data_IF_345215482531
#
_entry.id   IF_345215482531
#
_cell.length_a   1.000
_cell.length_b   1.000
_cell.length_c   1.000
_cell.angle_alpha   90.00
_cell.angle_beta   90.00
_cell.angle_gamma   90.00
#
_symmetry.space_group_name_H-M   'P 1'
#
loop_
_entity.id
_entity.type
_entity.pdbx_description
1 polymer ?
#
# COMPACT_ATOMS: atom_id res chain seq x y z
N UNK A 1 20.94 -1.67 -11.79
CA UNK A 1 22.12 -1.71 -10.62
C UNK A 1 21.20 -0.44 -9.45
N UNK A 2 21.09 -0.55 -8.60
CA UNK A 2 20.14 0.34 -7.56
C UNK A 2 20.72 1.71 -7.63
N UNK A 3 19.84 2.91 -7.89
CA UNK A 3 20.69 4.09 -8.04
C UNK A 3 21.02 4.43 -6.30
N UNK A 4 21.64 5.34 -6.62
CA UNK A 4 22.11 5.36 -5.09
C UNK A 4 21.12 6.22 -4.22
N UNK A 5 20.44 6.88 -4.58
CA UNK A 5 19.05 8.16 -4.01
C UNK A 5 17.95 6.78 -3.54
N UNK A 6 17.54 5.90 -4.12
CA UNK A 6 16.74 4.98 -3.99
C UNK A 6 17.23 3.89 -3.16
N UNK A 7 18.64 3.75 -2.49
CA UNK A 7 19.62 3.18 -1.51
C UNK A 7 19.23 3.56 -0.30
N UNK A 8 19.40 4.87 -0.45
CA UNK A 8 19.61 6.24 0.70
C UNK A 8 17.68 5.93 1.14
N UNK A 9 16.91 5.98 0.67
CA UNK A 9 15.72 6.66 0.87
C UNK A 9 15.10 5.19 1.66
N UNK A 10 15.31 3.93 1.18
CA UNK A 10 14.85 2.46 1.53
C UNK A 10 15.55 2.98 2.96
N UNK A 11 17.18 3.00 3.43
CA UNK A 11 17.60 3.30 4.32
C UNK A 11 17.16 3.87 5.53
N UNK A 12 16.59 5.50 5.08
CA UNK A 12 15.73 6.05 5.75
C UNK A 12 14.89 5.49 6.56
N UNK A 13 13.69 4.97 5.56
CA UNK A 13 12.35 4.07 5.73
C UNK A 13 12.73 3.21 7.23
N UNK A 14 14.28 2.15 6.77
CA UNK A 14 14.31 1.57 7.79
C UNK A 14 14.77 1.68 8.84
N UNK A 15 15.54 3.11 8.67
CA UNK A 15 16.14 3.87 10.25
C UNK A 15 14.86 4.67 10.95
N UNK A 16 13.80 4.92 10.75
CA UNK A 16 12.39 5.20 10.86
C UNK A 16 11.73 3.99 11.60
N UNK A 17 11.99 2.82 10.80
CA UNK A 17 10.75 2.17 11.34
C UNK A 17 9.47 1.98 10.44
N UNK A 18 9.23 2.93 9.26
CA UNK A 18 8.78 3.46 8.42
C UNK A 18 8.84 2.13 6.97
N UNK A 19 7.59 2.56 6.54
CA UNK A 19 7.74 1.74 5.03
C UNK A 19 7.58 2.68 3.93
N UNK A 20 7.37 2.36 3.10
CA UNK A 20 7.49 3.07 1.13
C UNK A 20 6.72 3.60 0.94
N UNK A 21 5.21 4.10 0.66
CA UNK A 21 4.14 4.29 -0.08
C UNK A 21 3.81 5.06 -1.25
N UNK A 22 4.21 4.52 -2.11
CA UNK A 22 3.45 5.11 -3.67
C UNK A 22 2.51 5.17 -3.39
N UNK A 23 1.68 6.94 -3.94
CA UNK A 23 0.21 7.15 -3.68
C UNK A 23 -0.13 6.91 -5.30
N UNK A 24 0.52 6.61 -6.00
CA UNK A 24 0.21 6.58 -7.40
C UNK A 24 -0.55 5.23 -7.87
N UNK A 25 0.38 4.26 -7.56
CA UNK A 25 -0.19 2.62 -7.21
C UNK A 25 -1.08 2.38 -5.76
N UNK A 26 -1.31 3.38 -4.87
CA UNK A 26 -1.31 3.08 -3.72
C UNK A 26 -0.78 1.85 -3.37
N UNK A 27 0.13 1.52 -3.56
CA UNK A 27 1.23 0.37 -2.84
C UNK A 27 2.00 0.56 -1.75
N UNK A 28 2.12 -0.45 -1.01
CA UNK A 28 3.30 -0.26 0.03
C UNK A 28 4.46 -1.17 0.30
N UNK A 29 5.60 -0.34 -0.37
CA UNK A 29 6.92 -1.43 0.06
C UNK A 29 7.51 -1.66 1.23
N UNK A 30 8.06 -2.68 1.30
CA UNK A 30 8.90 -2.77 2.90
C UNK A 30 10.19 -1.99 2.36
N UNK A 31 11.18 -1.73 3.30
CA UNK A 31 12.61 -1.04 2.86
C UNK A 31 13.22 -2.33 2.07
N UNK A 32 13.08 -3.69 3.05
CA UNK A 32 14.13 -4.63 2.15
C UNK A 32 13.22 -5.00 1.03
N UNK A 33 12.15 -5.19 0.87
CA UNK A 33 10.96 -5.47 -0.78
C UNK A 33 11.38 -4.33 -1.58
N UNK A 34 11.70 -2.71 -1.46
CA UNK A 34 12.07 -2.17 -2.07
C UNK A 34 13.79 -2.23 -2.80
N UNK A 35 14.33 -2.60 -1.84
CA UNK A 35 15.67 -2.70 -2.34
C UNK A 35 16.15 -3.62 -2.93
N UNK A 36 15.18 -5.04 -2.78
CA UNK A 36 15.43 -6.21 -3.46
C UNK A 36 14.75 -6.14 -5.09
N UNK A 37 13.64 -5.20 -4.93
CA UNK A 37 13.24 -5.04 -6.17
C UNK A 37 14.38 -4.24 -7.12
N UNK A 38 14.40 -2.92 -6.64
CA UNK A 38 14.91 -1.91 -7.33
C UNK A 38 16.56 -2.08 -7.44
N UNK A 39 16.63 -3.45 -7.25
CA UNK A 39 18.34 -4.06 -7.76
C UNK A 39 18.09 -4.26 -8.87
N UNK A 40 17.34 -4.98 -9.47
CA UNK A 40 17.45 -5.30 -10.78
C UNK A 40 17.09 -4.10 -11.80
N UNK A 41 16.15 -3.51 -11.09
CA UNK A 41 15.16 -2.36 -11.76
C UNK A 41 15.40 -0.80 -11.87
N UNK A 42 15.82 -0.11 -12.66
CA UNK A 42 16.18 1.24 -12.66
C UNK A 42 14.94 1.99 -11.77
N UNK A 43 14.59 2.99 -10.99
CA UNK A 43 13.67 3.27 -10.41
C UNK A 43 14.04 5.25 -11.46
N UNK A 44 13.11 5.66 -11.83
CA UNK A 44 12.67 6.88 -12.19
C UNK A 44 13.01 7.56 -11.10
N UNK A 45 13.57 8.53 -11.14
CA UNK A 45 13.79 9.61 -10.14
C UNK A 45 12.17 10.39 -9.73
N UNK A 46 11.31 10.66 -11.03
CA UNK A 46 10.27 10.98 -10.57
C UNK A 46 9.43 10.12 -9.56
N UNK A 47 9.42 8.72 -9.94
CA UNK A 47 8.87 7.66 -8.97
C UNK A 47 9.57 8.10 -7.62
N UNK A 48 10.43 8.11 -7.27
CA UNK A 48 11.35 8.25 -6.30
C UNK A 48 11.02 9.15 -5.49
N UNK A 49 10.64 10.24 -6.46
CA UNK A 49 10.15 11.76 -5.77
C UNK A 49 8.77 11.95 -5.04
N UNK A 50 7.84 10.91 -5.70
CA UNK A 50 6.56 10.54 -5.30
C UNK A 50 6.69 9.66 -4.23
N UNK A 51 7.33 8.94 -3.70
CA UNK A 51 7.49 7.70 -2.38
C UNK A 51 7.47 8.69 -1.73
N UNK A 52 6.56 8.23 -0.36
CA UNK A 52 6.12 8.91 0.85
C UNK A 52 6.79 7.70 1.63
N UNK A 53 7.18 8.30 2.94
CA UNK A 53 7.42 7.26 4.18
C UNK A 53 6.71 7.66 4.81
N UNK A 54 5.70 6.69 5.27
CA UNK A 54 4.46 6.16 6.15
C UNK A 54 4.41 5.27 7.08
N UNK A 55 3.72 5.20 8.31
CA UNK A 55 4.00 4.03 8.86
C UNK A 55 2.97 2.75 8.87
N UNK A 56 3.54 2.09 8.48
CA UNK A 56 2.42 0.89 7.96
C UNK A 56 1.33 0.57 8.76
N UNK A 57 1.21 0.41 9.70
CA UNK A 57 -0.11 0.80 10.40
C UNK A 57 -1.12 1.54 9.97
N UNK A 58 -0.87 2.99 9.26
CA UNK A 58 -1.68 3.96 8.10
C UNK A 58 -2.64 2.46 7.40
N UNK A 59 -1.61 1.92 6.61
CA UNK A 59 -2.16 0.81 5.30
C UNK A 59 -2.98 0.04 5.93
N UNK A 60 -2.64 -0.30 6.85
CA UNK A 60 -3.46 -1.63 7.53
C UNK A 60 -4.48 -1.48 8.17
N UNK A 61 -4.61 -0.39 9.10
CA UNK A 61 -5.78 0.63 8.97
C UNK A 61 -6.76 0.80 7.96
N UNK A 62 -6.12 1.39 6.92
CA UNK A 62 -7.18 1.76 5.74
C UNK A 62 -7.60 0.69 4.68
N UNK A 63 -6.73 -0.31 5.02
CA UNK A 63 -7.46 -1.91 4.41
C UNK A 63 -8.09 -2.71 5.20
N UNK A 64 -8.64 -2.67 6.82
CA UNK A 64 -9.63 -2.61 7.56
C UNK A 64 -11.30 -2.25 7.06
N UNK A 65 -10.80 -0.44 7.25
CA UNK A 65 -11.91 0.37 6.52
C UNK A 65 -12.49 -0.21 5.63
N UNK A 66 -11.44 -0.61 4.16
CA UNK A 66 -12.14 -0.70 3.01
C UNK A 66 -12.58 -2.35 2.95
N UNK A 67 -12.11 -3.16 3.85
CA UNK A 67 -13.07 -4.61 3.93
C UNK A 67 -13.84 -4.29 4.45
N UNK A 68 -14.36 -3.31 5.79
CA UNK A 68 -15.63 -2.93 6.63
C UNK A 68 -16.79 -2.91 5.56
N UNK A 69 -16.08 -1.56 4.67
CA UNK A 69 -17.01 -0.98 3.68
C UNK A 69 -18.01 -2.26 2.57
N UNK A 70 -16.73 -3.14 2.10
CA UNK A 70 -17.14 -3.97 1.19
C UNK A 70 -17.96 -5.32 1.95
N UNK A 71 -17.69 -5.40 3.62
CA UNK A 71 -18.79 -6.48 4.02
C UNK A 71 -20.03 -5.64 4.30
N UNK A 72 -20.12 -4.40 4.38
CA UNK A 72 -21.18 -3.93 4.71
C UNK A 72 -22.21 -3.62 3.56
N UNK A 73 -21.85 -3.84 2.25
CA UNK A 73 -22.34 -3.54 0.65
C UNK A 73 -22.86 -4.98 0.45
N UNK A 74 -21.91 -5.53 0.78
CA UNK A 74 -22.41 -7.50 0.60
C UNK A 74 -23.55 -7.91 1.21
N UNK A 75 -23.69 -7.54 3.05
CA UNK A 75 -24.59 -7.11 3.89
C UNK A 75 -25.68 -6.75 3.50
N UNK A 76 -25.93 -5.95 2.98
CA UNK A 76 -27.00 -4.79 2.69
C UNK A 76 -27.52 -5.71 1.21
N UNK A 77 -26.53 -6.05 0.23
CA UNK A 77 -26.91 -6.94 -0.87
C UNK A 77 -27.60 -8.75 -0.59
N UNK A 78 -27.18 -9.08 0.27
CA UNK A 78 -27.86 -10.52 0.53
C UNK A 78 -29.11 -10.29 1.58
N UNK A 79 -29.53 -9.37 2.30
CA UNK A 79 -31.03 -8.71 2.72
C UNK A 79 -31.53 -8.55 1.66
N UNK A 80 -31.36 -7.26 0.64
CA UNK A 80 -32.20 -6.96 -0.70
C UNK A 80 -32.59 -8.73 -1.33
N UNK A 81 -31.35 -9.58 -1.39
CA UNK A 81 -31.96 -10.87 -2.43
C UNK A 81 -33.08 -11.84 -1.18
N UNK A 82 -32.34 -11.74 0.05
CA UNK A 82 -33.52 -12.47 0.80
C UNK A 82 -35.10 -12.10 0.84
N UNK A 83 -35.03 -10.54 1.16
CA UNK A 83 -36.36 -10.01 1.30
C UNK A 83 -36.78 -10.03 -0.10
N UNK A 84 -36.18 -10.16 -1.19
CA UNK A 84 -37.16 -10.77 -2.51
C UNK A 84 -37.83 -11.55 -3.09
N UNK A 85 -37.52 -13.03 -2.28
CA UNK A 85 -37.15 -14.32 -2.55
C UNK A 85 -38.40 -15.03 -1.09
N UNK A 86 -38.26 -14.09 -0.43
CA UNK A 86 -39.49 -14.14 0.92
C UNK A 86 -40.94 -13.61 0.72
N UNK A 87 -41.28 -13.02 -0.29
CA UNK A 87 -42.38 -12.39 -1.13
C UNK A 87 -43.12 -13.80 -1.65
#
# INVERSE_FOLDING_TARGET
>A
MLSQDARKLADEAKSKGMWLYDPSYRWWYSPEDFKHIFQYANASEEFLKGLQIRHPNEGIQAGFLQLNKLHTKLQVFTKRVVDYYRK
#
